data_IF_843488149820
#
_entry.id   IF_843488149820
#
_cell.length_a   1.000
_cell.length_b   1.000
_cell.length_c   1.000
_cell.angle_alpha   90.00
_cell.angle_beta   90.00
_cell.angle_gamma   90.00
#
_symmetry.space_group_name_H-M   'P 1'
#
loop_
_entity.id
_entity.type
_entity.pdbx_description
1 polymer ?
#
# COMPACT_ATOMS: atom_id res chain seq x y z
N UNK A 1 -1.09 -7.79 18.98
CA UNK A 1 -0.41 -6.46 18.80
C UNK A 1 -1.22 -6.07 17.35
N UNK A 2 -2.08 -5.18 17.14
CA UNK A 2 -2.00 -4.47 15.70
C UNK A 2 -0.89 -3.79 15.54
N UNK A 3 -0.30 -4.16 14.57
CA UNK A 3 0.82 -3.06 14.62
C UNK A 3 0.30 -2.70 12.95
N UNK A 4 0.20 -1.21 13.66
CA UNK A 4 -0.19 0.13 12.50
C UNK A 4 0.65 0.45 11.35
N UNK A 5 0.06 0.22 10.44
CA UNK A 5 0.99 0.40 9.01
C UNK A 5 1.90 2.24 9.47
N UNK A 6 1.51 3.33 9.93
CA UNK A 6 3.11 4.53 10.01
C UNK A 6 3.76 3.63 11.25
N UNK A 7 3.54 3.08 12.12
CA UNK A 7 4.77 2.31 13.03
C UNK A 7 5.33 1.79 11.89
N UNK A 8 4.83 0.71 10.95
CA UNK A 8 5.44 -0.01 10.21
C UNK A 8 6.46 0.66 9.02
N UNK A 9 6.41 1.78 8.83
CA UNK A 9 6.91 2.88 7.54
C UNK A 9 7.67 3.54 8.29
N UNK A 10 7.59 3.61 9.76
CA UNK A 10 8.21 4.79 10.73
C UNK A 10 7.80 6.60 10.09
N UNK A 11 6.40 5.93 9.67
CA UNK A 11 5.67 7.57 8.73
C UNK A 11 4.68 8.02 9.98
N UNK A 12 4.37 9.74 9.69
CA UNK A 12 3.44 10.27 10.17
C UNK A 12 2.07 9.68 9.68
N UNK A 13 0.96 9.44 10.98
CA UNK A 13 -0.58 9.17 10.08
C UNK A 13 -0.57 9.82 9.35
N UNK A 14 -0.55 11.13 8.75
CA UNK A 14 -0.75 12.45 7.49
C UNK A 14 -0.39 11.93 6.70
N UNK A 15 1.17 11.38 6.46
CA UNK A 15 1.23 11.33 5.37
C UNK A 15 1.20 10.18 4.77
N UNK A 16 0.74 8.66 5.84
CA UNK A 16 0.53 7.38 5.44
C UNK A 16 -1.03 7.94 5.00
N UNK A 17 -1.53 8.31 5.58
CA UNK A 17 -3.30 8.36 4.64
C UNK A 17 -2.92 9.19 3.51
N UNK A 18 -2.34 10.46 3.08
CA UNK A 18 -2.21 11.14 1.46
C UNK A 18 -1.71 9.79 0.59
N UNK A 19 -0.56 9.27 1.15
CA UNK A 19 -0.28 7.85 0.12
C UNK A 19 -1.00 7.07 -0.28
N UNK A 20 -2.00 6.57 0.79
CA UNK A 20 -2.85 5.50 0.30
C UNK A 20 -4.19 6.32 -0.39
N UNK A 21 -4.67 7.33 0.38
CA UNK A 21 -5.31 8.04 -1.04
C UNK A 21 -4.95 8.14 -2.65
N UNK A 22 -3.33 8.57 -2.38
CA UNK A 22 -3.07 8.36 -3.89
C UNK A 22 -3.14 7.20 -4.72
N UNK A 23 -2.63 6.12 -3.76
CA UNK A 23 -2.80 4.83 -4.12
C UNK A 23 -4.03 4.28 -5.01
N UNK A 24 -5.09 4.64 -3.93
CA UNK A 24 -6.48 4.46 -3.97
C UNK A 24 -7.25 5.14 -5.53
N UNK A 25 -6.40 6.53 -5.73
CA UNK A 25 -6.83 7.12 -6.91
C UNK A 25 -6.43 7.07 -7.98
N UNK A 26 -5.26 6.21 -7.89
CA UNK A 26 -4.89 5.40 -8.63
C UNK A 26 -5.03 3.86 -9.49
N UNK A 27 -5.66 3.36 -8.42
CA UNK A 27 -6.57 2.28 -8.64
C UNK A 27 -5.30 1.26 -8.33
N UNK A 28 -4.78 1.35 -7.37
CA UNK A 28 -3.77 -0.04 -6.96
C UNK A 28 -4.29 -0.08 -5.54
N UNK A 29 -5.05 0.34 -4.93
CA UNK A 29 -5.37 -0.36 -3.75
C UNK A 29 -7.01 0.02 -3.06
N UNK A 30 -7.90 -0.27 -2.51
CA UNK A 30 -8.95 0.24 -2.25
C UNK A 30 -9.89 -0.50 -0.69
N UNK A 31 -10.72 -0.30 -0.29
CA UNK A 31 -10.82 -0.37 1.02
C UNK A 31 -11.51 -2.12 1.31
N UNK A 32 -10.79 -2.27 2.25
CA UNK A 32 -11.13 -4.11 2.20
C UNK A 32 -12.03 -3.85 4.21
N UNK A 33 -12.22 -4.75 4.60
CA UNK A 33 -12.88 -5.17 5.62
C UNK A 33 -11.97 -4.57 7.15
N UNK A 34 -10.76 -5.18 6.38
CA UNK A 34 -9.38 -4.39 7.89
C UNK A 34 -8.53 -3.63 7.86
N UNK A 35 -8.77 -2.82 6.39
CA UNK A 35 -7.76 -1.74 5.73
C UNK A 35 -7.61 -1.75 4.72
N UNK A 36 -6.93 -0.68 4.09
CA UNK A 36 -6.58 -0.68 2.50
C UNK A 36 -6.29 -1.86 1.97
N UNK A 37 -6.36 -2.85 1.34
CA UNK A 37 -5.86 -3.86 0.29
C UNK A 37 -5.40 -3.80 -1.20
N UNK A 38 -4.57 -4.61 -1.37
CA UNK A 38 -4.20 -4.51 -3.36
C UNK A 38 -5.23 -4.66 -4.21
N UNK A 39 -5.40 -4.20 -4.97
CA UNK A 39 -6.02 -4.64 -5.77
C UNK A 39 -5.21 -5.32 -6.91
N UNK A 40 -6.25 -6.07 -7.90
CA UNK A 40 -5.19 -6.82 -9.27
C UNK A 40 -4.18 -5.76 -9.67
N UNK A 41 -4.44 -4.76 -10.03
CA UNK A 41 -3.66 -3.46 -10.76
C UNK A 41 -2.36 -3.74 -9.77
N UNK A 42 -2.64 -3.67 -8.32
CA UNK A 42 -1.66 -3.25 -7.58
C UNK A 42 -0.79 -4.10 -7.23
N UNK A 43 -1.36 -5.82 -7.56
CA UNK A 43 -0.68 -6.81 -7.14
C UNK A 43 0.33 -7.12 -8.12
N UNK A 44 0.12 -6.61 -9.37
CA UNK A 44 0.94 -6.68 -10.67
C UNK A 44 1.94 -5.61 -10.68
N UNK A 45 1.81 -4.37 -10.28
CA UNK A 45 2.69 -3.44 -10.21
C UNK A 45 3.71 -3.95 -9.06
N UNK A 46 3.25 -4.01 -7.88
CA UNK A 46 4.79 -4.77 -6.71
C UNK A 46 5.18 -6.18 -7.08
N UNK A 47 4.40 -7.04 -8.01
CA UNK A 47 5.63 -8.06 -8.43
C UNK A 47 6.19 -7.72 -9.28
N UNK A 48 5.93 -7.21 -10.58
CA UNK A 48 7.15 -6.55 -11.62
C UNK A 48 8.25 -6.05 -10.97
N UNK A 49 8.05 -5.02 -10.00
CA UNK A 49 8.60 -4.55 -9.27
C UNK A 49 9.92 -5.11 -8.08
N UNK A 50 8.82 -6.38 -7.57
CA UNK A 50 9.89 -6.99 -7.05
C UNK A 50 10.77 -8.19 -7.93
N UNK A 51 10.40 -8.48 -8.67
CA UNK A 51 10.96 -9.07 -9.81
C UNK A 51 12.72 -8.36 -10.55
N UNK A 52 12.21 -7.16 -10.88
CA UNK A 52 13.33 -6.41 -11.06
C UNK A 52 14.14 -5.75 -9.85
N UNK A 53 13.89 -6.09 -8.50
CA UNK A 53 14.97 -5.72 -7.81
C UNK A 53 15.56 -7.28 -7.26
N UNK A 54 15.20 -8.37 -7.31
CA UNK A 54 15.64 -9.18 -7.19
C UNK A 54 16.90 -9.99 -7.98
N UNK A 55 16.85 -9.51 -9.17
CA UNK A 55 17.69 -9.61 -10.44
C UNK A 55 18.66 -8.74 -10.06
#
# INVERSE_FOLDING_TARGET
MDVSLPSVLGMDPKTVKRVLHSLHDNGLVESGDNGPVLTAKGQIVVNEYLERIND
#
